data_IF_097610392611
#
_entry.id   IF_097610392611
#
_cell.length_a   1.000
_cell.length_b   1.000
_cell.length_c   1.000
_cell.angle_alpha   90.00
_cell.angle_beta   90.00
_cell.angle_gamma   90.00
#
_symmetry.space_group_name_H-M   'P 1'
#
loop_
_entity.id
_entity.type
_entity.pdbx_description
1 polymer ?
#
# COMPACT_ATOMS: atom_id res chain seq x y z
N UNK A 1 -19.28 11.01 15.96
CA UNK A 1 -18.51 10.93 14.89
C UNK A 1 -17.88 11.59 14.06
N UNK A 2 -16.47 11.44 13.08
CA UNK A 2 -16.03 12.72 12.17
C UNK A 2 -17.11 12.74 11.32
N UNK A 3 -17.96 11.72 10.36
CA UNK A 3 -18.56 11.53 9.60
C UNK A 3 -20.11 12.67 9.53
N UNK A 4 -20.55 12.01 11.05
CA UNK A 4 -21.52 13.07 10.92
C UNK A 4 -21.66 14.55 11.83
N UNK A 5 -20.22 14.67 12.36
CA UNK A 5 -20.12 16.15 12.20
C UNK A 5 -19.54 17.04 11.10
N UNK A 6 -19.04 16.16 9.86
CA UNK A 6 -18.88 16.38 8.69
C UNK A 6 -20.57 16.78 8.12
N UNK A 7 -21.21 15.88 8.18
CA UNK A 7 -22.82 15.85 7.61
C UNK A 7 -23.35 17.22 8.05
N UNK A 8 -23.23 17.02 9.61
CA UNK A 8 -24.25 18.08 9.92
C UNK A 8 -23.77 19.69 9.69
N UNK A 9 -22.57 19.95 9.52
CA UNK A 9 -21.68 21.09 8.62
C UNK A 9 -21.92 21.58 7.29
N UNK A 10 -22.73 20.63 6.97
CA UNK A 10 -23.47 20.31 5.03
C UNK A 10 -22.02 20.45 4.32
N UNK A 11 -21.02 19.65 4.99
CA UNK A 11 -20.40 18.77 4.04
C UNK A 11 -20.66 17.89 2.83
N UNK A 12 -20.03 18.08 1.75
CA UNK A 12 -19.93 16.97 0.67
C UNK A 12 -19.12 16.15 1.13
N UNK A 13 -19.45 14.99 1.29
CA UNK A 13 -18.85 13.39 1.59
C UNK A 13 -18.36 12.73 0.81
N UNK A 14 -17.04 12.26 0.68
CA UNK A 14 -16.92 10.76 -0.22
C UNK A 14 -15.97 10.28 0.50
N UNK A 15 -16.39 8.87 0.87
CA UNK A 15 -15.24 7.63 0.93
C UNK A 15 -14.79 6.86 0.03
N UNK A 16 -13.37 6.23 0.30
CA UNK A 16 -13.16 5.54 -0.47
C UNK A 16 -11.98 4.10 0.44
N UNK A 17 -11.83 3.20 0.00
CA UNK A 17 -10.72 2.01 0.37
C UNK A 17 -9.76 1.97 -0.91
N UNK A 18 -8.89 2.54 -0.92
CA UNK A 18 -7.79 2.64 -2.23
C UNK A 18 -6.65 2.15 -1.84
N UNK A 19 -5.42 1.27 -2.83
CA UNK A 19 -4.71 1.02 -2.71
C UNK A 19 -3.21 1.53 -4.03
N UNK A 20 -2.62 1.34 -4.30
CA UNK A 20 -1.76 2.12 -5.00
C UNK A 20 -1.92 1.20 -6.10
N UNK A 21 -1.81 0.35 -5.71
CA UNK A 21 -2.13 -1.16 -7.23
C UNK A 21 -3.54 -0.78 -8.01
N UNK A 22 -4.17 -0.18 -7.35
CA UNK A 22 -5.40 0.52 -8.65
C UNK A 22 -4.77 1.71 -9.45
N UNK A 23 -3.86 2.08 -9.36
CA UNK A 23 -3.05 3.27 -10.44
C UNK A 23 -1.55 2.60 -10.64
N UNK A 24 -1.65 1.32 -11.02
CA UNK A 24 -0.33 0.89 -11.56
C UNK A 24 0.84 1.25 -10.45
N UNK A 25 1.27 1.18 -9.72
CA UNK A 25 1.88 1.25 -8.21
C UNK A 25 2.05 -0.17 -7.74
N UNK A 26 3.01 -1.27 -7.75
CA UNK A 26 3.03 -2.45 -7.58
C UNK A 26 3.44 -2.84 -6.05
N UNK A 27 2.32 -2.22 -4.50
CA UNK A 27 2.46 -2.23 -3.57
C UNK A 27 1.26 -1.86 -2.64
N UNK A 28 0.87 -3.27 -2.20
CA UNK A 28 -0.63 -3.53 -1.67
C UNK A 28 -0.59 -2.77 -0.55
N UNK A 29 -1.23 -1.20 -0.69
CA UNK A 29 -1.34 -0.76 0.05
C UNK A 29 -2.94 -0.35 0.64
N UNK A 30 -3.81 -0.70 1.09
CA UNK A 30 -5.18 -0.41 1.10
C UNK A 30 -5.82 0.39 2.49
N UNK A 31 -6.03 1.97 1.70
CA UNK A 31 -5.75 2.96 3.17
C UNK A 31 -6.99 3.20 2.76
N UNK A 32 -8.26 3.82 4.03
CA UNK A 32 -9.39 4.58 4.03
C UNK A 32 -9.22 6.21 3.56
N UNK A 33 -9.60 6.68 3.14
CA UNK A 33 -9.56 7.96 2.31
C UNK A 33 -11.19 8.58 2.65
N UNK A 34 -11.11 9.75 2.79
CA UNK A 34 -12.58 10.49 3.32
C UNK A 34 -11.90 12.18 2.16
N UNK A 35 -12.58 12.78 1.68
CA UNK A 35 -12.37 14.31 1.48
C UNK A 35 -14.02 14.62 1.80
N UNK A 36 -13.88 15.81 2.29
CA UNK A 36 -14.94 16.72 2.86
C UNK A 36 -15.25 18.31 1.98
N UNK A 37 -16.25 18.39 1.08
CA UNK A 37 -16.18 20.00 0.59
C UNK A 37 -17.30 20.58 1.11
N UNK A 38 -17.09 21.82 1.88
CA UNK A 38 -18.05 22.59 2.18
C UNK A 38 -18.68 23.02 0.85
N UNK A 39 -20.27 22.87 1.32
CA UNK A 39 -20.82 23.13 0.02
C UNK A 39 -21.38 24.64 -0.26
N UNK A 40 -20.99 25.76 -1.18
CA UNK A 40 -21.44 27.38 -1.29
C UNK A 40 -22.92 27.38 -1.28
N UNK A 41 -24.04 26.51 -1.45
CA UNK A 41 -25.69 26.33 -1.46
C UNK A 41 -26.12 25.19 -0.27
N UNK A 42 -26.45 25.77 1.03
CA UNK A 42 -27.21 24.88 2.21
C UNK A 42 -27.75 24.10 1.50
N UNK A 43 -27.92 22.69 1.67
CA UNK A 43 -28.90 21.66 0.98
C UNK A 43 -29.98 21.74 2.04
N UNK A 44 -31.45 21.53 1.95
CA UNK A 44 -32.52 21.94 3.01
C UNK A 44 -32.01 20.05 3.24
N UNK A 45 -31.45 19.79 4.10
CA UNK A 45 -31.78 18.38 5.18
C UNK A 45 -32.44 18.46 5.98
N UNK A 46 -33.50 17.93 6.00
CA UNK A 46 -34.72 17.54 7.33
C UNK A 46 -34.14 16.34 8.75
N UNK A 47 -33.05 15.56 7.69
CA UNK A 47 -32.22 14.66 8.92
C UNK A 47 -30.45 14.72 8.86
N UNK A 48 -29.72 14.25 9.63
CA UNK A 48 -28.36 13.77 9.23
C UNK A 48 -28.37 11.90 8.46
N UNK A 49 -28.77 12.68 7.43
CA UNK A 49 -29.24 10.55 6.64
C UNK A 49 -27.96 10.41 5.97
N UNK A 50 -26.90 10.82 6.45
CA UNK A 50 -25.37 10.61 5.80
C UNK A 50 -25.03 8.87 6.28
N UNK A 51 -25.57 9.05 7.28
CA UNK A 51 -24.80 7.31 7.37
C UNK A 51 -26.00 6.30 6.59
N UNK A 52 -27.08 6.39 6.72
CA UNK A 52 -28.11 5.67 5.76
C UNK A 52 -27.79 5.92 4.17
N UNK A 53 -27.30 6.71 3.65
CA UNK A 53 -26.90 6.64 1.98
C UNK A 53 -25.67 6.41 1.60
N UNK A 54 -24.79 6.73 2.83
CA UNK A 54 -23.17 6.31 2.45
C UNK A 54 -22.91 5.20 1.70
N UNK A 55 -21.82 5.31 1.13
CA UNK A 55 -21.57 4.69 0.18
C UNK A 55 -19.48 4.91 0.13
N UNK A 56 -19.39 3.34 0.50
CA UNK A 56 -17.46 3.80 0.68
C UNK A 56 -17.04 3.00 -0.66
N UNK A 57 -16.32 3.68 -1.66
CA UNK A 57 -15.76 3.03 -3.02
C UNK A 57 -14.63 2.40 -2.56
N UNK A 58 -14.56 1.60 -3.74
CA UNK A 58 -13.34 0.21 -3.22
C UNK A 58 -12.74 0.01 -4.30
N UNK A 59 -13.17 1.08 -5.77
CA UNK A 59 -12.33 1.50 -6.83
C UNK A 59 -12.20 3.28 -7.07
N UNK A 60 -11.62 3.77 -7.38
CA UNK A 60 -11.76 5.06 -7.94
C UNK A 60 -13.03 5.69 -8.35
N UNK A 61 -13.40 6.62 -7.99
CA UNK A 61 -15.41 7.12 -8.38
C UNK A 61 -14.97 8.36 -9.01
N UNK A 62 -13.91 9.31 -9.10
CA UNK A 62 -13.93 10.27 -9.92
C UNK A 62 -13.97 10.22 -11.31
N UNK A 63 -13.66 9.50 -12.14
CA UNK A 63 -13.65 9.57 -13.70
C UNK A 63 -14.35 8.09 -14.03
N UNK A 64 -15.27 8.22 -15.04
CA UNK A 64 -15.81 7.25 -15.87
C UNK A 64 -15.07 6.67 -17.02
N UNK A 65 -13.64 7.65 -16.96
CA UNK A 65 -12.79 6.95 -18.46
C UNK A 65 -11.71 6.31 -17.84
N UNK A 66 -11.43 6.03 -16.72
CA UNK A 66 -10.18 5.55 -16.06
C UNK A 66 -10.08 4.17 -16.22
N UNK A 67 -10.97 3.72 -16.50
CA UNK A 67 -11.35 1.69 -16.90
C UNK A 67 -10.35 1.42 -17.83
N UNK A 68 -8.81 2.15 -18.46
CA UNK A 68 -7.85 1.36 -18.43
C UNK A 68 -7.06 1.21 -16.81
N UNK A 69 -6.75 -0.53 -16.93
CA UNK A 69 -6.20 -0.80 -15.99
C UNK A 69 -4.47 -0.58 -16.30
N UNK A 70 -3.82 0.87 -15.26
CA UNK A 70 -2.77 1.10 -15.21
C UNK A 70 -1.33 -0.31 -15.02
N UNK A 71 -1.01 -0.52 -16.17
CA UNK A 71 -0.32 -1.83 -16.20
C UNK A 71 0.64 -1.28 -15.04
N UNK A 72 0.97 -2.52 -14.11
CA UNK A 72 1.91 -1.80 -13.04
C UNK A 72 3.34 -2.14 -13.64
N UNK A 73 4.46 -1.38 -13.69
CA UNK A 73 5.96 -1.53 -14.05
C UNK A 73 6.23 -3.22 -13.03
N UNK A 74 7.30 -3.35 -13.45
CA UNK A 74 8.54 -4.02 -12.92
C UNK A 74 9.07 -3.68 -11.27
N UNK A 75 9.48 -4.26 -10.41
CA UNK A 75 9.66 -3.56 -9.27
C UNK A 75 11.36 -3.18 -9.68
N UNK A 76 12.15 -3.84 -10.74
CA UNK A 76 12.93 -2.95 -11.11
C UNK A 76 13.09 -1.88 -11.43
N UNK A 77 12.36 -1.57 -12.15
CA UNK A 77 11.39 0.43 -12.34
C UNK A 77 12.27 1.19 -10.74
N UNK A 78 11.92 0.43 -9.65
CA UNK A 78 11.89 1.58 -8.37
C UNK A 78 13.05 1.21 -7.39
N UNK A 79 13.82 -0.16 -8.04
CA UNK A 79 15.41 -0.22 -7.19
C UNK A 79 16.16 0.52 -7.66
N UNK A 80 17.29 1.15 -6.43
CA UNK A 80 18.26 1.83 -6.69
C UNK A 80 19.14 0.88 -6.85
N UNK A 81 20.09 1.53 -7.85
CA UNK A 81 21.14 0.45 -8.98
C UNK A 81 22.60 0.08 -8.06
N UNK A 82 22.81 0.83 -7.06
CA UNK A 82 23.82 1.04 -5.72
C UNK A 82 23.48 0.49 -4.59
N UNK A 83 22.03 -0.35 -4.59
CA UNK A 83 21.56 -0.33 -3.14
C UNK A 83 22.17 -1.94 -3.20
N UNK A 84 22.68 -2.74 -4.11
CA UNK A 84 23.48 -4.08 -3.68
C UNK A 84 24.62 -3.92 -3.00
N UNK A 85 25.23 -2.97 -3.33
CA UNK A 85 26.33 -2.86 -1.95
C UNK A 85 26.35 -2.00 -0.81
N UNK A 86 25.28 -1.57 0.01
CA UNK A 86 25.44 -1.49 0.96
C UNK A 86 24.52 -2.45 1.58
N UNK A 87 25.54 -3.25 2.38
CA UNK A 87 25.45 -4.36 3.62
C UNK A 87 24.44 -4.24 4.47
N UNK A 88 23.89 -3.10 4.51
CA UNK A 88 23.15 -2.36 6.01
C UNK A 88 21.31 -3.12 5.59
N UNK A 89 21.33 -2.79 4.34
CA UNK A 89 19.87 -3.59 3.56
C UNK A 89 20.01 -5.17 3.69
N UNK A 90 20.76 -6.03 3.58
CA UNK A 90 20.69 -7.07 3.97
C UNK A 90 20.19 -7.76 5.04
N UNK A 91 18.79 -8.20 4.84
CA UNK A 91 18.45 -9.02 6.39
C UNK A 91 19.49 -10.20 6.48
N UNK A 92 19.70 -9.97 8.26
CA UNK A 92 20.60 -10.55 9.11
C UNK A 92 19.83 -12.32 8.86
N UNK A 93 20.69 -13.54 8.57
CA UNK A 93 20.54 -14.44 8.82
C UNK A 93 19.88 -14.89 10.06
N UNK A 94 20.24 -14.97 11.18
CA UNK A 94 19.81 -14.58 12.40
C UNK A 94 18.28 -14.11 12.39
N UNK A 95 17.33 -13.30 11.73
CA UNK A 95 16.09 -13.61 11.54
C UNK A 95 15.50 -14.44 10.39
N UNK A 96 16.30 -14.97 9.67
CA UNK A 96 15.23 -15.53 8.81
C UNK A 96 15.54 -17.01 9.27
N UNK A 97 16.62 -17.29 10.05
CA UNK A 97 16.60 -18.69 10.85
C UNK A 97 15.87 -18.91 11.94
N UNK A 98 15.01 -17.82 12.04
CA UNK A 98 14.32 -18.06 13.92
C UNK A 98 13.05 -18.27 13.34
N UNK A 99 12.47 -18.53 11.78
CA UNK A 99 11.29 -18.20 11.56
C UNK A 99 10.66 -19.73 11.50
N UNK A 100 9.60 -20.09 12.08
CA UNK A 100 8.81 -21.31 11.99
C UNK A 100 8.36 -21.00 10.75
N UNK A 101 8.42 -22.74 9.63
CA UNK A 101 7.65 -22.41 9.05
C UNK A 101 8.44 -21.39 7.34
N UNK A 102 9.15 -20.86 7.59
CA UNK A 102 9.70 -19.65 6.19
C UNK A 102 8.66 -19.14 5.67
N UNK A 103 7.83 -18.30 6.67
CA UNK A 103 7.19 -17.59 6.10
C UNK A 103 7.13 -16.19 5.93
N UNK A 104 7.91 -15.97 4.79
CA UNK A 104 8.14 -14.93 4.04
C UNK A 104 7.61 -14.49 2.92
N UNK A 105 7.09 -13.17 2.61
CA UNK A 105 7.16 -12.96 0.95
C UNK A 105 8.18 -11.94 0.66
N UNK A 106 8.87 -12.94 -0.25
CA UNK A 106 10.08 -12.80 -1.02
C UNK A 106 9.55 -12.36 -2.52
N UNK A 107 9.95 -11.05 -3.07
CA UNK A 107 9.81 -10.97 -4.29
C UNK A 107 11.04 -10.56 -5.59
N UNK A 108 11.31 -10.67 -6.32
CA UNK A 108 12.46 -10.80 -7.32
C UNK A 108 11.97 -9.00 -7.74
N UNK A 109 13.25 -8.71 -8.85
CA UNK A 109 13.10 -7.52 -9.90
C UNK A 109 11.96 -7.74 -10.77
N UNK A 110 11.31 -8.72 -11.35
CA UNK A 110 11.03 -8.96 -12.60
C UNK A 110 9.14 -9.12 -12.09
N UNK A 111 9.20 -9.01 -10.42
CA UNK A 111 7.51 -9.16 -9.93
C UNK A 111 6.59 -7.53 -10.02
N UNK A 112 5.51 -7.70 -10.37
CA UNK A 112 4.78 -6.44 -10.16
C UNK A 112 3.87 -6.26 -9.18
N UNK A 113 4.22 -6.68 -7.94
CA UNK A 113 3.60 -6.73 -6.70
C UNK A 113 4.53 -7.10 -5.60
N UNK A 114 4.49 -6.16 -4.22
CA UNK A 114 4.48 -6.26 -3.39
C UNK A 114 3.64 -6.43 -2.14
N UNK A 115 3.81 -6.77 -0.90
CA UNK A 115 2.83 -6.30 0.08
C UNK A 115 3.20 -5.06 0.97
N UNK A 116 2.36 -4.43 1.72
CA UNK A 116 2.40 -3.54 2.71
C UNK A 116 3.08 -3.75 3.13
N UNK A 117 3.76 -2.44 3.25
CA UNK A 117 5.48 -2.00 3.97
C UNK A 117 4.91 -1.18 5.44
N UNK A 118 5.19 -1.87 6.42
CA UNK A 118 4.76 -1.43 7.65
C UNK A 118 5.69 -0.68 8.68
N UNK A 119 5.62 0.21 9.59
CA UNK A 119 6.50 0.50 10.63
C UNK A 119 7.22 -0.12 11.30
N UNK A 120 6.93 -1.48 11.47
CA UNK A 120 8.59 -2.46 11.83
C UNK A 120 9.54 -2.87 10.38
N UNK A 121 9.26 -2.78 9.50
CA UNK A 121 10.05 -3.07 8.09
C UNK A 121 11.47 -2.65 8.15
N UNK A 122 12.36 -3.72 8.34
CA UNK A 122 13.82 -3.49 8.52
C UNK A 122 14.12 -3.75 9.99
N UNK A 123 13.20 -4.12 10.88
CA UNK A 123 13.70 -4.39 12.09
C UNK A 123 13.29 -5.65 12.48
N UNK A 124 13.97 -6.16 13.48
CA UNK A 124 13.94 -7.76 13.62
C UNK A 124 12.51 -8.28 13.24
N UNK A 125 11.20 -7.76 13.32
CA UNK A 125 9.96 -8.24 12.81
C UNK A 125 9.92 -8.02 11.43
N UNK A 126 10.57 -9.01 10.71
CA UNK A 126 10.83 -9.42 9.30
C UNK A 126 8.84 -10.07 8.61
N UNK A 127 8.72 -11.06 9.77
CA UNK A 127 7.17 -11.56 9.10
C UNK A 127 6.15 -10.27 9.16
N UNK A 128 5.57 -9.97 7.68
CA UNK A 128 4.22 -9.32 7.55
C UNK A 128 4.03 -7.37 7.71
N UNK A 129 5.87 -7.13 7.57
CA UNK A 129 6.36 -5.91 7.67
C UNK A 129 6.39 -5.25 6.31
N UNK A 130 6.16 -6.33 5.53
CA UNK A 130 6.59 -5.91 4.34
C UNK A 130 6.97 -7.06 3.23
N UNK A 131 6.88 -7.25 1.72
CA UNK A 131 7.67 -8.37 0.82
C UNK A 131 9.58 -7.87 1.17
N UNK A 132 10.34 -8.96 0.74
CA UNK A 132 11.86 -8.75 0.84
C UNK A 132 12.44 -8.91 -0.48
N UNK A 133 12.89 -8.20 -1.14
CA UNK A 133 13.76 -8.36 -2.31
C UNK A 133 14.69 -9.58 -2.30
N UNK A 134 14.77 -10.48 -2.97
CA UNK A 134 15.52 -11.51 -3.83
C UNK A 134 16.62 -10.62 -4.61
N UNK A 135 18.09 -10.35 -3.90
CA UNK A 135 18.96 -9.51 -5.20
C UNK A 135 20.13 -10.38 -5.49
N UNK A 136 20.16 -11.49 -5.27
CA UNK A 136 21.42 -12.83 -5.51
C UNK A 136 20.64 -14.12 -6.09
N UNK A 137 21.23 -14.96 -6.99
CA UNK A 137 20.73 -16.40 -7.23
C UNK A 137 21.20 -16.99 -6.28
N UNK A 138 19.99 -18.00 -6.18
CA UNK A 138 20.54 -19.22 -4.96
C UNK A 138 21.98 -20.25 -6.11
N UNK A 139 22.84 -19.81 -6.67
CA UNK A 139 23.74 -20.88 -6.93
C UNK A 139 25.06 -20.33 -6.43
N UNK A 140 25.30 -19.23 -5.51
CA UNK A 140 25.98 -19.15 -4.35
C UNK A 140 25.37 -18.77 -3.05
N UNK A 141 26.28 -19.35 -2.10
CA UNK A 141 25.71 -19.39 -0.43
C UNK A 141 25.64 -18.51 0.27
N UNK A 142 24.91 -17.62 -0.54
CA UNK A 142 24.51 -16.26 0.81
C UNK A 142 23.41 -15.64 0.12
N UNK A 143 22.08 -15.85 1.10
CA UNK A 143 20.94 -15.37 0.94
C UNK A 143 20.90 -14.06 1.06
N UNK A 144 21.20 -12.94 0.36
CA UNK A 144 20.96 -11.68 0.48
C UNK A 144 19.51 -11.12 -0.21
N UNK A 145 18.54 -10.48 0.98
CA UNK A 145 17.29 -10.32 1.17
C UNK A 145 17.71 -8.80 1.00
N UNK A 146 17.00 -7.92 -0.08
CA UNK A 146 16.97 -6.14 0.42
C UNK A 146 15.83 -5.67 0.29
N UNK A 147 16.13 -4.78 1.63
CA UNK A 147 14.52 -3.98 1.74
C UNK A 147 14.34 -3.00 0.93
N UNK A 148 13.31 -3.06 0.31
CA UNK A 148 12.71 -2.29 -0.87
C UNK A 148 12.49 -0.69 -0.08
N UNK A 149 12.77 0.54 0.25
CA UNK A 149 12.42 1.59 0.67
C UNK A 149 11.41 2.21 -0.62
N UNK A 150 10.00 2.04 0.02
CA UNK A 150 8.95 3.03 -1.29
C UNK A 150 8.64 4.74 -0.44
#
# INVERSE_FOLDING_TARGET
MLVEKLDMLDYEINECLLSPTQFGIPNHRLRYYLTARRRDQPTIKEKSDYIESSVIHTTWPFNESHAEIMESPELSCFLESNANEDETFLVPAKYILKLHNFRLDIVRPSDKKTSCVTKAYGSHHIVTSGSVAQTQNFHASIISILIMLF
#
